data_IF_727104338042
#
_entry.id   IF_727104338042
#
_cell.length_a   1.000
_cell.length_b   1.000
_cell.length_c   1.000
_cell.angle_alpha   90.00
_cell.angle_beta   90.00
_cell.angle_gamma   90.00
#
_symmetry.space_group_name_H-M   'P 1'
#
loop_
_entity.id
_entity.type
_entity.pdbx_description
1 polymer ?
#
# COMPACT_ATOMS: atom_id res chain seq x y z
N UNK A 1 -15.29 -48.02 25.28
CA UNK A 1 -14.12 -47.87 25.40
C UNK A 1 -12.85 -47.61 24.43
N UNK A 2 -13.29 -48.40 23.28
CA UNK A 2 -12.40 -48.12 22.24
C UNK A 2 -12.29 -46.86 21.24
N UNK A 3 -13.49 -46.01 21.41
CA UNK A 3 -13.49 -45.01 20.36
C UNK A 3 -13.05 -43.31 21.26
N UNK A 4 -12.63 -43.28 22.28
CA UNK A 4 -12.18 -42.65 23.24
C UNK A 4 -10.76 -42.97 22.71
N UNK A 5 -9.71 -43.60 22.45
CA UNK A 5 -8.73 -43.99 21.59
C UNK A 5 -8.10 -43.17 20.54
N UNK A 6 -9.53 -43.02 19.50
CA UNK A 6 -9.08 -42.95 18.56
C UNK A 6 -8.56 -41.23 17.90
N UNK A 7 -9.46 -40.37 19.23
CA UNK A 7 -9.36 -39.24 19.06
C UNK A 7 -7.81 -38.39 19.43
N UNK A 8 -7.30 -38.80 20.23
CA UNK A 8 -5.21 -38.39 20.85
C UNK A 8 -4.60 -38.71 19.86
N UNK A 9 -4.82 -39.79 18.90
CA UNK A 9 -4.48 -40.48 18.14
C UNK A 9 -4.69 -39.50 16.35
N UNK A 10 -5.80 -38.85 16.02
CA UNK A 10 -5.85 -37.98 15.21
C UNK A 10 -5.58 -36.88 16.10
N UNK A 11 -5.45 -35.92 16.81
CA UNK A 11 -5.01 -35.00 16.94
C UNK A 11 -3.58 -34.94 17.02
N UNK A 12 -2.56 -36.46 17.46
CA UNK A 12 -0.79 -35.98 17.22
C UNK A 12 -0.75 -36.45 15.47
N UNK A 13 -1.76 -36.36 14.84
CA UNK A 13 -1.25 -36.52 13.44
C UNK A 13 -1.45 -35.50 12.34
N UNK A 14 -2.31 -34.15 13.44
CA UNK A 14 -2.57 -32.91 12.95
C UNK A 14 -1.24 -31.82 13.34
N UNK A 15 -0.34 -32.26 14.15
CA UNK A 15 0.39 -31.47 14.67
C UNK A 15 1.73 -31.40 14.00
N UNK A 16 2.04 -31.62 12.95
CA UNK A 16 3.06 -31.75 12.43
C UNK A 16 2.53 -30.78 10.58
N UNK A 17 1.50 -30.24 10.83
CA UNK A 17 1.79 -29.37 9.74
C UNK A 17 2.48 -28.40 9.84
N UNK A 18 3.38 -28.39 8.64
CA UNK A 18 4.35 -27.15 8.70
C UNK A 18 3.65 -26.37 7.45
N UNK A 19 3.64 -24.61 8.12
CA UNK A 19 2.88 -23.33 7.26
C UNK A 19 3.81 -23.68 5.91
N UNK A 20 3.34 -23.52 4.52
CA UNK A 20 3.60 -23.26 3.61
C UNK A 20 4.45 -21.84 3.29
N UNK A 21 5.56 -21.79 3.19
CA UNK A 21 6.19 -20.59 2.89
C UNK A 21 5.82 -20.28 1.50
N UNK A 22 5.03 -19.34 1.35
CA UNK A 22 4.43 -19.08 -0.33
C UNK A 22 5.98 -17.51 -0.51
N UNK A 23 6.83 -17.72 -0.27
CA UNK A 23 8.15 -17.18 -1.02
C UNK A 23 8.40 -17.50 -2.12
N UNK A 24 8.68 -15.78 -3.16
CA UNK A 24 9.47 -16.58 -4.15
C UNK A 24 10.52 -17.32 -4.28
N UNK A 25 10.91 -18.46 -5.09
CA UNK A 25 12.18 -19.24 -5.05
C UNK A 25 11.95 -19.28 -6.83
N UNK A 26 13.83 -19.68 -7.11
CA UNK A 26 14.23 -19.33 -8.82
C UNK A 26 15.35 -20.60 -8.98
N UNK A 27 14.69 -21.39 -9.84
CA UNK A 27 15.56 -22.26 -10.06
C UNK A 27 16.83 -21.85 -11.56
N UNK A 28 18.02 -21.92 -11.12
CA UNK A 28 19.17 -21.48 -11.34
C UNK A 28 20.19 -22.22 -11.60
N UNK A 29 20.93 -22.03 -12.71
CA UNK A 29 22.52 -22.80 -12.66
C UNK A 29 23.26 -22.42 -11.62
N UNK A 30 23.05 -21.40 -11.23
CA UNK A 30 24.00 -20.83 -10.16
C UNK A 30 23.44 -19.45 -9.78
N UNK A 31 23.81 -18.67 -8.80
CA UNK A 31 23.36 -17.57 -7.89
C UNK A 31 24.13 -17.11 -6.84
N UNK A 32 24.17 -15.97 -6.17
CA UNK A 32 24.61 -15.70 -4.43
C UNK A 32 24.08 -14.55 -4.10
N UNK A 33 24.42 -14.61 -2.97
CA UNK A 33 23.91 -12.87 -2.19
C UNK A 33 24.75 -12.36 -1.80
N UNK A 34 25.64 -11.50 -1.63
CA UNK A 34 26.91 -10.61 -0.44
C UNK A 34 25.95 -9.77 -0.08
N UNK A 35 26.06 -8.81 0.94
CA UNK A 35 25.85 -8.16 1.68
C UNK A 35 26.96 -7.84 2.62
N UNK A 36 27.16 -6.09 2.67
CA UNK A 36 28.22 -5.92 3.29
C UNK A 36 27.93 -4.43 4.47
N UNK A 37 26.71 -4.29 4.58
CA UNK A 37 25.55 -3.64 5.41
C UNK A 37 25.63 -2.29 4.73
N UNK A 38 26.17 -1.58 3.39
CA UNK A 38 25.76 -0.41 2.78
C UNK A 38 25.35 -0.89 1.64
N UNK A 39 25.66 -2.24 0.83
CA UNK A 39 25.43 -2.27 -0.60
C UNK A 39 25.49 -3.92 -0.18
N UNK A 40 24.10 -4.34 -1.21
CA UNK A 40 23.58 -5.41 -1.32
C UNK A 40 23.97 -5.92 -2.71
N UNK A 41 24.46 -7.04 -2.78
CA UNK A 41 24.22 -7.90 -4.19
C UNK A 41 23.56 -8.97 -4.57
N UNK A 42 22.55 -9.11 -4.86
CA UNK A 42 22.70 -10.32 -4.91
C UNK A 42 22.23 -10.44 -6.69
N UNK A 43 22.44 -12.01 -7.31
CA UNK A 43 22.41 -12.30 -8.66
C UNK A 43 21.98 -14.07 -9.14
N UNK A 44 22.04 -14.31 -10.28
CA UNK A 44 21.46 -15.60 -10.44
C UNK A 44 22.19 -15.26 -12.10
N UNK A 45 22.42 -16.85 -12.27
CA UNK A 45 22.91 -16.92 -13.90
C UNK A 45 22.19 -18.59 -14.30
N UNK A 46 21.12 -18.33 -15.57
CA UNK A 46 21.38 -19.12 -16.21
C UNK A 46 19.58 -19.72 -15.67
N UNK A 47 18.72 -18.92 -15.55
CA UNK A 47 17.53 -18.70 -15.41
C UNK A 47 16.59 -19.32 -16.84
N UNK A 48 16.44 -20.79 -16.44
CA UNK A 48 16.13 -21.36 -17.77
C UNK A 48 14.64 -21.75 -18.13
N UNK A 49 14.11 -21.32 -17.10
CA UNK A 49 12.38 -21.51 -16.90
C UNK A 49 11.91 -20.38 -16.22
N UNK A 50 11.02 -19.57 -17.36
CA UNK A 50 10.19 -18.16 -17.15
C UNK A 50 9.36 -18.71 -17.92
N UNK A 51 7.58 -18.88 -16.82
CA UNK A 51 6.89 -18.91 -17.42
C UNK A 51 5.27 -17.70 -16.63
N UNK A 52 4.64 -17.52 -17.60
CA UNK A 52 3.80 -16.01 -17.26
C UNK A 52 2.37 -16.54 -17.27
N UNK A 53 1.83 -16.66 -16.56
CA UNK A 53 0.26 -17.51 -16.23
C UNK A 53 -0.77 -15.91 -15.65
N UNK A 54 -1.32 -16.07 -16.35
CA UNK A 54 -2.98 -14.52 -16.62
C UNK A 54 -3.98 -15.72 -16.10
N UNK A 55 -4.39 -15.39 -15.52
CA UNK A 55 -6.39 -15.31 -15.79
C UNK A 55 -7.10 -14.38 -15.84
N UNK A 56 -6.84 -13.30 -16.27
CA UNK A 56 -7.09 -12.06 -16.41
C UNK A 56 -7.09 -10.76 -15.37
N UNK A 57 -7.66 -11.66 -14.33
CA UNK A 57 -7.23 -10.85 -12.98
C UNK A 57 -6.00 -10.92 -12.04
N UNK A 58 -5.12 -11.94 -12.36
CA UNK A 58 -3.92 -12.08 -11.32
C UNK A 58 -2.94 -12.24 -12.69
N UNK A 59 -1.55 -12.11 -12.30
CA UNK A 59 -0.45 -12.29 -13.50
C UNK A 59 0.38 -12.73 -12.61
N UNK A 60 1.00 -14.37 -12.84
CA UNK A 60 1.76 -14.78 -12.42
C UNK A 60 3.19 -15.04 -13.41
N UNK A 61 4.09 -14.10 -13.02
CA UNK A 61 5.53 -14.12 -13.76
C UNK A 61 6.32 -14.89 -12.84
N UNK A 62 6.73 -16.11 -13.40
CA UNK A 62 8.00 -16.69 -12.74
C UNK A 62 9.15 -16.22 -13.45
N UNK A 63 10.00 -15.84 -12.14
CA UNK A 63 11.45 -14.98 -12.16
C UNK A 63 11.45 -14.25 -11.61
N UNK A 64 12.58 -14.07 -10.77
CA UNK A 64 12.53 -13.44 -9.23
C UNK A 64 13.94 -12.94 -8.93
N UNK A 65 14.44 -12.03 -9.85
CA UNK A 65 15.20 -11.09 -9.79
C UNK A 65 14.72 -9.73 -10.56
N UNK A 66 13.27 -10.09 -9.82
CA UNK A 66 12.77 -8.59 -9.91
C UNK A 66 13.42 -7.59 -8.65
N UNK A 67 14.04 -6.39 -8.54
CA UNK A 67 14.43 -5.40 -7.31
C UNK A 67 13.17 -4.84 -6.87
N UNK A 68 13.33 -4.96 -5.34
CA UNK A 68 12.44 -4.75 -4.32
C UNK A 68 12.57 -3.24 -4.42
N UNK A 69 11.91 -2.26 -4.82
CA UNK A 69 11.46 -1.03 -4.97
C UNK A 69 10.84 -0.75 -3.85
N UNK A 70 11.58 -0.17 -2.44
CA UNK A 70 11.63 0.80 -1.46
C UNK A 70 11.49 1.73 -2.44
N UNK A 71 10.74 2.32 -2.85
CA UNK A 71 10.12 3.39 -3.34
C UNK A 71 10.62 4.21 -2.07
N UNK A 72 11.48 4.93 -1.69
CA UNK A 72 11.63 5.90 -0.53
C UNK A 72 11.03 7.20 -0.87
N UNK A 73 9.93 7.08 -1.29
CA UNK A 73 9.03 8.98 -1.83
C UNK A 73 10.05 9.66 -0.31
N UNK A 74 11.03 10.67 -0.95
CA UNK A 74 12.17 11.66 -0.55
C UNK A 74 10.91 12.30 -0.85
N UNK A 75 10.04 12.47 0.07
CA UNK A 75 9.01 13.97 0.42
C UNK A 75 9.90 14.90 0.75
N UNK A 76 10.34 15.79 0.28
CA UNK A 76 10.59 16.98 0.87
C UNK A 76 9.73 17.61 1.76
N UNK A 77 9.38 16.69 3.30
CA UNK A 77 8.66 17.43 3.84
C UNK A 77 9.78 18.69 4.76
N UNK A 78 8.39 20.06 4.12
CA UNK A 78 8.74 20.82 4.56
C UNK A 78 8.47 20.69 6.13
N UNK A 79 9.55 20.97 7.21
CA UNK A 79 9.03 20.39 8.72
C UNK A 79 7.97 20.92 9.23
N UNK A 80 7.10 22.26 8.90
CA UNK A 80 6.46 22.95 9.38
C UNK A 80 5.02 22.49 9.08
N UNK A 81 5.17 21.60 7.97
CA UNK A 81 3.86 21.13 7.31
C UNK A 81 3.52 19.73 8.29
N UNK A 82 1.96 19.94 8.66
CA UNK A 82 1.30 18.88 9.23
C UNK A 82 -0.27 18.62 8.45
N UNK A 83 -0.23 17.61 8.12
CA UNK A 83 -1.48 16.92 7.35
C UNK A 83 -1.70 15.73 8.38
N UNK A 84 -2.94 15.43 8.54
CA UNK A 84 -4.06 14.19 8.79
C UNK A 84 -5.10 14.08 8.21
N UNK A 85 -4.82 12.67 7.77
CA UNK A 85 -6.28 12.11 6.84
C UNK A 85 -6.89 11.12 7.87
N UNK A 86 -8.34 11.17 8.83
CA UNK A 86 -8.62 9.76 9.21
C UNK A 86 -9.93 9.96 9.50
N UNK A 87 -10.80 8.71 9.77
CA UNK A 87 -10.41 7.53 9.80
C UNK A 87 -10.34 7.31 8.36
N UNK A 88 -9.35 6.39 8.14
CA UNK A 88 -9.09 5.34 7.01
C UNK A 88 -8.39 4.28 7.56
N UNK A 89 -9.29 3.11 7.23
CA UNK A 89 -10.49 3.30 5.89
C UNK A 89 -11.67 3.93 6.43
N UNK A 90 -12.65 4.16 5.85
CA UNK A 90 -14.26 4.90 6.28
C UNK A 90 -15.35 4.17 5.75
N UNK A 91 -16.54 4.84 6.40
CA UNK A 91 -17.33 4.45 5.94
C UNK A 91 -18.85 5.44 5.48
N UNK A 92 -18.28 6.89 5.59
CA UNK A 92 -19.42 7.84 5.63
C UNK A 92 -18.49 8.97 5.93
N UNK A 93 -17.44 9.39 6.40
CA UNK A 93 -17.15 10.72 6.84
C UNK A 93 -15.73 10.57 6.88
N UNK A 94 -14.39 11.39 6.42
CA UNK A 94 -13.02 11.73 6.78
C UNK A 94 -13.10 13.24 8.23
N UNK A 95 -12.13 13.11 8.00
CA UNK A 95 -11.61 14.43 8.85
C UNK A 95 -10.20 14.27 8.48
N UNK A 96 -10.09 15.62 7.58
CA UNK A 96 -9.17 16.36 7.21
C UNK A 96 -8.53 17.01 7.58
N UNK A 97 -7.33 17.53 8.62
CA UNK A 97 -6.78 18.29 8.90
C UNK A 97 -5.67 18.81 8.28
N UNK A 98 -5.28 19.81 8.70
CA UNK A 98 -3.77 20.77 7.78
C UNK A 98 -3.22 21.98 8.99
N UNK A 99 -2.07 21.71 8.83
CA UNK A 99 -1.53 23.44 9.12
C UNK A 99 0.33 23.47 8.07
N UNK A 100 -0.13 24.48 7.07
CA UNK A 100 -0.01 25.00 5.88
C UNK A 100 0.73 26.49 6.25
N UNK A 101 2.25 26.12 6.90
CA UNK A 101 2.34 27.93 7.43
C UNK A 101 2.34 28.42 6.16
N UNK A 102 2.12 29.58 5.87
CA UNK A 102 2.82 30.93 4.65
C UNK A 102 1.75 30.39 3.39
N UNK A 103 0.68 29.71 3.66
CA UNK A 103 -0.17 29.67 2.33
C UNK A 103 -1.51 30.49 2.72
N UNK A 104 -2.01 31.46 2.22
CA UNK A 104 -3.34 32.09 1.85
C UNK A 104 -4.66 30.93 1.46
N UNK A 105 -4.27 30.18 0.88
CA UNK A 105 -4.93 29.19 -0.54
C UNK A 105 -4.26 27.78 -0.22
N UNK A 106 -5.71 26.88 0.63
CA UNK A 106 -5.33 25.23 -0.07
C UNK A 106 -6.26 24.65 -0.48
N UNK A 107 -6.09 24.01 -1.47
CA UNK A 107 -6.81 23.47 -2.89
C UNK A 107 -6.93 21.85 -2.06
N UNK A 108 -8.49 21.53 -2.44
CA UNK A 108 -8.19 19.76 -1.55
C UNK A 108 -9.29 18.88 -2.55
N UNK A 109 -8.74 18.37 -3.27
CA UNK A 109 -9.01 17.42 -3.80
C UNK A 109 -9.29 16.04 -3.67
N UNK A 110 -10.75 15.33 -4.21
CA UNK A 110 -11.23 13.89 -4.35
C UNK A 110 -10.87 13.46 -5.60
N UNK A 111 -10.49 12.23 -5.69
CA UNK A 111 -10.05 11.66 -6.88
C UNK A 111 -9.93 10.05 -6.84
N UNK A 112 -10.26 9.86 -7.66
CA UNK A 112 -11.17 8.54 -7.49
C UNK A 112 -9.71 7.78 -8.78
N UNK A 113 -9.98 6.47 -8.73
CA UNK A 113 -8.62 5.52 -9.15
C UNK A 113 -8.71 5.54 -10.63
N UNK A 114 -9.45 6.18 -11.03
CA UNK A 114 -9.66 6.89 -12.88
C UNK A 114 -8.76 7.89 -12.89
N UNK A 115 -8.55 8.52 -12.05
CA UNK A 115 -7.96 9.99 -11.99
C UNK A 115 -9.03 11.17 -11.81
N UNK A 116 -10.19 10.68 -12.07
CA UNK A 116 -11.28 11.69 -12.18
C UNK A 116 -11.27 12.12 -10.62
N UNK A 117 -11.61 13.95 -10.76
CA UNK A 117 -11.63 14.65 -10.05
C UNK A 117 -13.23 14.92 -9.74
N UNK A 118 -13.52 14.21 -8.24
CA UNK A 118 -15.24 13.97 -7.70
C UNK A 118 -15.40 15.65 -7.08
N UNK A 119 -14.68 16.11 -6.26
CA UNK A 119 -14.72 16.92 -5.45
C UNK A 119 -13.37 18.15 -5.49
N UNK A 120 -13.86 19.19 -5.52
CA UNK A 120 -12.33 20.15 -5.55
C UNK A 120 -12.81 21.53 -4.83
N UNK A 121 -12.33 21.79 -3.35
CA UNK A 121 -12.49 23.00 -2.39
C UNK A 121 -11.71 23.58 -2.34
N UNK A 122 -11.48 24.78 -2.62
CA UNK A 122 -10.49 25.83 -1.87
C UNK A 122 -11.02 26.67 -0.74
N UNK A 123 -9.80 26.25 0.03
CA UNK A 123 -9.81 26.97 1.57
C UNK A 123 -9.04 28.27 1.74
N UNK A 124 -9.80 29.43 2.16
CA UNK A 124 -8.87 30.44 2.27
C UNK A 124 -8.04 30.52 4.16
N UNK A 125 -7.50 29.14 4.41
CA UNK A 125 -7.32 29.25 5.69
C UNK A 125 -6.21 28.12 5.64
N UNK A 126 -4.81 28.34 6.13
CA UNK A 126 -3.84 27.89 6.29
C UNK A 126 -3.65 26.47 7.44
N UNK A 127 -4.27 26.86 8.62
CA UNK A 127 -4.62 25.93 9.42
C UNK A 127 -6.39 25.64 9.76
N UNK A 128 -6.88 24.61 9.36
CA UNK A 128 -7.70 23.52 9.52
C UNK A 128 -8.54 22.61 9.80
N UNK A 129 -9.41 22.17 10.47
CA UNK A 129 -10.24 20.87 10.62
C UNK A 129 -11.32 20.67 9.69
N UNK A 130 -11.60 19.88 8.61
CA UNK A 130 -12.98 19.84 7.56
C UNK A 130 -13.20 18.59 7.70
N UNK A 131 -14.85 18.13 7.87
CA UNK A 131 -15.11 17.07 7.41
C UNK A 131 -15.28 16.63 6.44
N UNK A 132 -15.58 16.12 5.35
CA UNK A 132 -16.07 15.11 4.34
C UNK A 132 -16.71 14.27 4.13
N UNK A 133 -17.91 14.57 4.12
CA UNK A 133 -19.08 13.53 3.91
C UNK A 133 -18.93 12.29 2.58
N UNK A 134 -18.24 11.39 2.76
CA UNK A 134 -18.24 10.37 1.71
C UNK A 134 -19.52 9.18 1.38
N UNK A 135 -20.75 9.82 2.36
CA UNK A 135 -21.56 8.90 2.20
C UNK A 135 -21.78 8.09 0.39
N UNK A 136 -22.53 9.37 -0.20
CA UNK A 136 -22.88 9.37 -1.42
C UNK A 136 -21.83 8.92 -2.33
N UNK A 137 -20.59 8.26 -2.29
CA UNK A 137 -19.51 8.09 -2.74
C UNK A 137 -19.38 6.59 -2.78
N UNK A 138 -19.44 5.92 -4.25
CA UNK A 138 -19.49 4.50 -4.13
C UNK A 138 -18.13 3.88 -3.17
N UNK A 139 -18.34 2.36 -3.05
CA UNK A 139 -16.93 2.08 -2.08
C UNK A 139 -16.16 1.90 -2.97
N UNK A 140 -15.28 2.00 -2.62
CA UNK A 140 -13.77 2.46 -3.78
C UNK A 140 -12.75 3.25 -2.98
N UNK A 141 -11.33 2.81 -3.43
CA UNK A 141 -10.13 3.82 -2.89
C UNK A 141 -10.29 4.95 -3.40
N UNK A 142 -10.04 6.11 -2.82
CA UNK A 142 -9.82 7.27 -3.37
C UNK A 142 -8.45 7.94 -2.94
N UNK A 143 -7.81 9.29 -3.84
CA UNK A 143 -6.92 10.12 -3.08
C UNK A 143 -7.51 11.37 -2.68
N UNK A 144 -7.05 11.77 -1.81
CA UNK A 144 -7.26 13.20 -1.53
C UNK A 144 -5.86 13.77 -1.48
N UNK A 145 -5.59 14.89 -1.93
CA UNK A 145 -4.84 15.93 -1.94
C UNK A 145 -4.81 17.00 -1.95
N UNK A 146 -3.65 17.41 -1.91
CA UNK A 146 -4.15 18.70 -0.58
C UNK A 146 -3.01 19.59 -1.85
N UNK A 147 -3.27 20.75 -2.08
CA UNK A 147 -2.24 21.73 -2.65
C UNK A 147 -2.37 23.02 -2.70
N UNK A 148 -1.37 23.49 -2.38
CA UNK A 148 -0.23 25.11 -1.60
C UNK A 148 -0.28 25.63 -3.78
N UNK A 149 -1.06 26.86 -3.68
CA UNK A 149 -0.32 27.07 -5.08
C UNK A 149 -0.35 26.42 -6.16
N UNK A 150 -1.16 25.67 -6.67
CA UNK A 150 -1.13 24.32 -7.28
C UNK A 150 0.13 23.43 -7.37
N UNK A 151 0.85 23.74 -6.63
CA UNK A 151 1.92 22.47 -6.05
C UNK A 151 0.60 21.45 -4.78
N UNK A 152 1.22 20.30 -5.32
CA UNK A 152 0.87 19.04 -4.65
C UNK A 152 1.44 18.95 -3.59
N UNK A 153 1.19 19.49 -1.94
CA UNK A 153 1.84 19.30 -0.64
C UNK A 153 1.85 18.16 -0.18
N UNK A 154 0.64 16.84 -0.46
CA UNK A 154 0.37 15.78 -0.11
C UNK A 154 -0.60 14.76 -0.43
N UNK A 155 -0.67 13.92 -0.64
CA UNK A 155 -1.82 12.94 -1.23
C UNK A 155 -2.02 11.59 0.15
N UNK A 156 -3.16 11.53 0.35
CA UNK A 156 -3.68 10.85 1.21
C UNK A 156 -4.62 9.52 -0.08
N UNK A 157 -4.23 8.09 0.13
CA UNK A 157 -4.76 7.28 -0.44
C UNK A 157 -5.67 6.57 0.58
N UNK A 158 -7.05 6.75 0.40
CA UNK A 158 -8.29 6.52 1.57
C UNK A 158 -8.79 5.12 0.89
N UNK A 159 -9.15 4.50 1.63
CA UNK A 159 -10.24 2.82 0.92
C UNK A 159 -11.83 3.18 2.29
N UNK A 160 -12.43 3.31 1.31
CA UNK A 160 -14.05 3.53 1.16
C UNK A 160 -14.75 2.22 1.17
N UNK A 161 -15.19 1.50 2.72
CA UNK A 161 -16.17 0.25 2.34
C UNK A 161 -17.40 0.65 2.70
#
# INVERSE_FOLDING_TARGET
>A
MKKTILLPVFICFFGFAFSQSIGPDIITSSGNYHDNGTVSISWTLGEGVIETFSDGNTILTQGFQQPYYDLVLVETIDENINISCYPNPTTQFINLEWQIPGTNEVSVEIIDMTGRILLNKNYKEDNAKKQINLSTFPQADYFIRLAKEGKTVKTYKITKY
#
